data_IF_842463545431
#
_entry.id   IF_842463545431
#
_cell.length_a   1.000
_cell.length_b   1.000
_cell.length_c   1.000
_cell.angle_alpha   90.00
_cell.angle_beta   90.00
_cell.angle_gamma   90.00
#
_symmetry.space_group_name_H-M   'P 1'
#
loop_
_entity.id
_entity.type
_entity.pdbx_description
1 polymer ?
#
# COMPACT_ATOMS: atom_id res chain seq x y z
N UNK A 1 1.66 -16.14 -0.80
CA UNK A 1 2.22 -15.18 -2.05
C UNK A 1 1.81 -13.26 -2.31
N UNK A 2 0.88 -13.51 -3.09
CA UNK A 2 0.22 -12.25 -3.60
C UNK A 2 -0.54 -11.50 -2.94
N UNK A 3 -1.38 -12.19 -1.89
CA UNK A 3 -2.38 -11.92 -1.27
C UNK A 3 -1.54 -10.95 0.45
N UNK A 4 -0.33 -12.06 0.91
CA UNK A 4 0.39 -11.21 1.83
C UNK A 4 1.31 -10.18 1.21
N UNK A 5 1.65 -10.28 -0.04
CA UNK A 5 2.37 -8.95 -0.32
C UNK A 5 1.62 -7.62 0.00
N UNK A 6 0.63 -7.83 -0.57
CA UNK A 6 -0.75 -7.15 -0.55
C UNK A 6 -1.17 -6.13 0.76
N UNK A 7 -0.89 -6.79 1.80
CA UNK A 7 -1.05 -7.06 3.09
C UNK A 7 -0.18 -6.36 3.94
N UNK A 8 1.13 -6.76 3.32
CA UNK A 8 2.28 -5.76 3.92
C UNK A 8 2.16 -4.40 3.38
N UNK A 9 2.61 -4.41 1.69
CA UNK A 9 2.25 -3.02 1.72
C UNK A 9 1.18 -1.92 2.13
N UNK A 10 -0.31 -2.72 2.19
CA UNK A 10 -1.01 -1.50 3.03
C UNK A 10 -0.69 -1.76 4.33
N UNK A 11 -0.14 -2.43 4.94
CA UNK A 11 0.21 -2.06 6.55
C UNK A 11 1.15 -0.99 6.68
N UNK A 12 2.75 -0.86 5.90
CA UNK A 12 3.73 0.11 5.36
C UNK A 12 3.22 1.29 5.18
N UNK A 13 2.17 1.32 4.45
CA UNK A 13 1.81 2.47 3.69
C UNK A 13 0.79 3.65 4.62
N UNK A 14 -0.14 3.00 5.54
CA UNK A 14 -0.83 3.21 6.99
C UNK A 14 -0.09 3.74 7.84
N UNK A 15 1.12 2.46 8.10
CA UNK A 15 1.96 3.03 9.17
C UNK A 15 2.84 4.44 8.92
N UNK A 16 3.09 4.67 7.45
CA UNK A 16 3.23 5.80 7.18
C UNK A 16 2.19 6.97 7.52
N UNK A 17 1.18 6.81 6.85
CA UNK A 17 0.61 7.94 6.67
C UNK A 17 0.16 8.21 8.33
N UNK A 18 0.07 7.31 8.68
CA UNK A 18 0.07 7.64 10.48
C UNK A 18 0.99 8.24 11.12
N UNK A 19 2.03 8.22 10.75
CA UNK A 19 3.53 8.86 10.96
C UNK A 19 3.69 10.62 10.48
N UNK A 20 2.88 10.69 9.18
CA UNK A 20 2.41 11.98 8.81
C UNK A 20 1.46 12.79 9.42
N UNK A 21 1.00 12.50 10.44
CA UNK A 21 -0.05 13.01 11.32
C UNK A 21 -1.57 12.99 10.43
N UNK A 22 -1.50 11.74 9.33
CA UNK A 22 -3.22 11.44 9.24
C UNK A 22 -3.91 10.26 10.02
N UNK A 23 -5.21 11.04 10.12
CA UNK A 23 -5.98 9.80 10.60
C UNK A 23 -6.56 8.94 9.93
N UNK A 24 -6.27 7.37 10.42
CA UNK A 24 -6.69 6.45 9.67
C UNK A 24 -7.25 5.41 10.45
N UNK A 25 -8.47 4.66 9.56
CA UNK A 25 -9.17 4.01 10.20
C UNK A 25 -9.35 2.48 9.39
N UNK A 26 -8.90 1.66 10.09
CA UNK A 26 -8.02 0.59 10.18
C UNK A 26 -9.46 -0.80 9.16
N UNK A 27 -9.71 -0.95 8.26
CA UNK A 27 -10.84 -2.04 8.43
C UNK A 27 -10.13 -3.71 7.79
N UNK A 28 -9.92 -4.51 8.83
CA UNK A 28 -9.55 -5.64 8.31
C UNK A 28 -8.06 -5.61 7.75
N UNK A 29 -8.31 -6.21 6.22
CA UNK A 29 -6.80 -5.61 5.97
C UNK A 29 -6.59 -4.91 4.58
N UNK A 30 -7.57 -3.85 4.82
CA UNK A 30 -7.58 -2.41 4.28
C UNK A 30 -7.83 -1.41 5.30
N UNK A 31 -7.80 -0.24 4.87
CA UNK A 31 -7.68 1.13 5.37
C UNK A 31 -7.97 2.25 4.82
N UNK A 32 -8.95 3.33 5.76
CA UNK A 32 -9.18 4.22 4.73
C UNK A 32 -9.11 5.64 5.65
N UNK A 33 -8.80 6.77 5.15
CA UNK A 33 -8.69 8.28 5.87
C UNK A 33 -9.66 8.90 5.92
N UNK A 34 -9.75 9.25 7.59
CA UNK A 34 -11.04 9.75 8.06
C UNK A 34 -11.14 11.02 7.21
N UNK A 35 -10.16 11.37 6.85
CA UNK A 35 -10.38 12.89 6.18
C UNK A 35 -10.91 13.29 4.76
N UNK A 36 -11.18 11.56 4.20
CA UNK A 36 -11.69 11.82 3.29
C UNK A 36 -13.56 10.92 3.24
N UNK A 37 -14.55 11.64 3.24
CA UNK A 37 -15.62 11.23 3.67
C UNK A 37 -16.17 9.88 2.52
N UNK A 38 -16.45 8.87 2.99
CA UNK A 38 -17.23 7.85 1.98
C UNK A 38 -17.92 8.31 0.86
N UNK A 39 -18.49 9.30 0.44
CA UNK A 39 -19.23 9.19 -0.51
C UNK A 39 -18.59 10.06 -1.63
N UNK A 40 -17.76 10.64 -1.13
CA UNK A 40 -16.31 11.23 -2.09
C UNK A 40 -15.78 10.08 -2.91
N UNK A 41 -15.17 8.95 -2.21
CA UNK A 41 -14.40 7.71 -2.01
C UNK A 41 -15.70 7.01 -3.25
N UNK A 42 -16.61 6.90 -3.43
CA UNK A 42 -17.46 6.37 -4.11
C UNK A 42 -17.47 6.87 -5.22
N UNK A 43 -17.42 8.55 -5.22
CA UNK A 43 -18.23 9.30 -6.38
C UNK A 43 -16.90 9.04 -7.12
N UNK A 44 -15.28 9.19 -6.98
CA UNK A 44 -13.95 8.92 -7.69
C UNK A 44 -13.74 7.17 -7.82
N UNK A 45 -14.79 6.01 -7.60
CA UNK A 45 -15.26 4.68 -7.70
C UNK A 45 -15.59 4.60 -9.06
N UNK A 46 -15.51 5.56 -10.07
CA UNK A 46 -16.18 4.76 -11.14
C UNK A 46 -16.49 3.33 -11.54
N UNK A 47 -14.84 2.85 -12.18
CA UNK A 47 -14.81 1.81 -12.56
C UNK A 47 -15.26 0.43 -11.45
N UNK A 48 -15.46 0.98 -9.49
CA UNK A 48 -16.23 0.03 -9.47
C UNK A 48 -18.07 -0.16 -9.27
N UNK A 49 -18.41 0.98 -9.66
CA UNK A 49 -19.41 1.36 -9.67
C UNK A 49 -20.42 1.03 -11.30
N UNK A 50 -19.59 0.79 -12.44
CA UNK A 50 -19.63 0.30 -13.64
C UNK A 50 -20.06 -1.28 -13.62
N UNK A 51 -18.57 -1.73 -12.35
CA UNK A 51 -18.83 -3.54 -12.16
C UNK A 51 -20.56 -3.82 -11.37
N UNK A 52 -20.60 -3.18 -10.37
CA UNK A 52 -21.68 -3.33 -9.91
C UNK A 52 -23.21 -3.35 -10.76
N UNK A 53 -22.80 -2.42 -11.19
CA UNK A 53 -23.96 -1.98 -12.52
C UNK A 53 -24.53 -3.36 -13.57
N UNK A 54 -23.13 -3.96 -14.34
CA UNK A 54 -23.39 -4.59 -15.25
C UNK A 54 -23.64 -5.63 -14.06
N UNK A 55 -22.64 -6.08 -13.05
CA UNK A 55 -23.45 -7.68 -12.31
C UNK A 55 -24.71 -7.35 -11.85
N UNK A 56 -25.23 -6.16 -11.37
CA UNK A 56 -26.92 -6.11 -11.07
C UNK A 56 -27.80 -6.67 -12.60
N UNK A 57 -27.20 -5.85 -13.51
CA UNK A 57 -27.73 -6.08 -15.09
C UNK A 57 -28.08 -7.68 -15.49
N UNK A 58 -26.80 -8.40 -15.64
CA UNK A 58 -27.00 -9.79 -16.03
C UNK A 58 -27.20 -11.00 -14.65
N UNK A 59 -27.52 -10.30 -13.49
CA UNK A 59 -27.53 -11.38 -12.35
C UNK A 59 -26.87 -12.19 -11.79
N UNK A 60 -25.32 -11.10 -11.94
CA UNK A 60 -24.38 -12.17 -11.58
C UNK A 60 -23.91 -11.86 -9.75
N UNK A 61 -24.15 -12.99 -9.26
CA UNK A 61 -23.69 -13.60 -7.35
C UNK A 61 -22.82 -14.20 -7.45
N UNK A 62 -21.80 -14.76 -8.62
CA UNK A 62 -20.37 -15.54 -7.94
C UNK A 62 -19.61 -14.79 -8.03
N UNK A 63 -18.38 -15.02 -7.24
CA UNK A 63 -17.12 -14.27 -7.72
C UNK A 63 -16.68 -14.99 -9.38
N UNK A 64 -16.87 -15.74 -9.72
CA UNK A 64 -16.82 -16.15 -11.35
C UNK A 64 -17.58 -14.73 -12.24
N UNK A 65 -18.88 -14.78 -11.58
CA UNK A 65 -19.73 -13.63 -12.56
C UNK A 65 -19.26 -11.82 -12.07
N UNK A 66 -18.59 -11.89 -11.03
CA UNK A 66 -17.98 -10.65 -10.90
C UNK A 66 -16.97 -10.48 -11.70
N UNK A 67 -15.91 -11.57 -12.15
CA UNK A 67 -14.97 -11.14 -13.15
C UNK A 67 -15.25 -11.11 -14.34
N UNK A 68 -16.73 -11.55 -14.80
CA UNK A 68 -16.76 -11.05 -16.08
C UNK A 68 -17.86 -9.83 -16.30
N UNK A 69 -18.39 -9.45 -14.96
CA UNK A 69 -18.77 -8.30 -15.15
C UNK A 69 -17.40 -7.16 -15.11
N UNK A 70 -16.23 -7.64 -14.60
CA UNK A 70 -15.15 -6.27 -14.99
C UNK A 70 -14.08 -6.52 -15.83
N UNK A 71 -14.45 -7.88 -16.97
CA UNK A 71 -14.19 -7.75 -18.23
C UNK A 71 -15.31 -7.06 -19.10
N UNK A 72 -16.65 -7.11 -18.89
CA UNK A 72 -17.42 -6.17 -19.89
C UNK A 72 -17.28 -4.34 -19.53
N UNK A 73 -16.90 -4.26 -18.56
CA UNK A 73 -17.04 -2.91 -18.22
C UNK A 73 -15.46 -1.92 -18.57
N UNK A 74 -14.27 -2.84 -19.36
CA UNK A 74 -13.09 -2.28 -18.95
C UNK A 74 -12.97 -2.22 -20.89
N UNK A 75 -13.17 -0.73 -20.53
CA UNK A 75 -12.79 0.51 -21.80
C UNK A 75 -11.91 0.31 -22.08
N UNK A 76 -11.33 0.52 -23.23
CA UNK A 76 -9.85 0.59 -23.63
C UNK A 76 -9.49 2.49 -23.15
N UNK A 77 -8.00 2.60 -22.63
CA UNK A 77 -7.60 3.89 -22.74
C UNK A 77 -7.75 4.71 -23.90
N UNK A 78 -7.82 5.72 -23.31
CA UNK A 78 -8.02 6.97 -24.01
C UNK A 78 -6.87 8.42 -23.83
N UNK A 79 -6.03 8.77 -24.77
CA UNK A 79 -5.36 9.85 -24.36
C UNK A 79 -6.03 10.83 -24.13
N UNK A 80 -5.16 11.62 -22.62
CA UNK A 80 -5.75 12.67 -21.66
C UNK A 80 -4.70 13.56 -21.85
N UNK A 81 -5.06 14.75 -21.55
CA UNK A 81 -3.94 15.83 -21.09
C UNK A 81 -3.97 15.57 -20.05
N UNK A 82 -2.39 15.54 -19.03
CA UNK A 82 -2.58 15.62 -17.65
C UNK A 82 -2.98 16.75 -16.41
N UNK A 83 -3.06 17.87 -17.44
CA UNK A 83 -3.07 19.05 -16.30
C UNK A 83 -4.60 19.05 -16.91
N UNK A 84 -5.47 18.99 -17.56
CA UNK A 84 -6.86 18.39 -17.87
C UNK A 84 -7.60 17.73 -16.45
N UNK A 85 -6.55 16.62 -16.64
CA UNK A 85 -7.63 15.60 -15.68
C UNK A 85 -7.37 15.77 -13.81
N UNK A 86 -5.93 16.74 -13.89
CA UNK A 86 -5.86 17.33 -12.50
C UNK A 86 -7.70 18.43 -12.29
N UNK A 87 -7.48 19.20 -12.96
CA UNK A 87 -8.64 20.14 -13.14
C UNK A 87 -9.91 19.65 -13.14
N UNK A 88 -10.10 19.10 -13.79
CA UNK A 88 -11.24 17.64 -13.64
C UNK A 88 -11.42 17.56 -12.61
N UNK A 89 -10.28 16.84 -11.64
CA UNK A 89 -10.88 16.13 -10.70
C UNK A 89 -11.06 17.71 -9.47
N UNK A 90 -9.77 18.03 -9.21
CA UNK A 90 -11.12 19.47 -7.85
C UNK A 90 -11.46 20.35 -8.67
N UNK A 91 -12.36 20.04 -9.58
CA UNK A 91 -13.93 20.89 -9.77
C UNK A 91 -14.69 19.75 -9.55
N UNK A 92 -14.42 18.41 -10.02
CA UNK A 92 -15.34 17.50 -9.73
C UNK A 92 -15.64 16.81 -7.62
N UNK A 93 -14.43 17.30 -7.19
CA UNK A 93 -14.34 17.18 -5.76
C UNK A 93 -15.14 18.37 -5.16
N UNK A 94 -14.98 19.79 -5.75
CA UNK A 94 -15.48 20.78 -5.29
C UNK A 94 -16.81 20.74 -5.75
N UNK A 95 -17.51 20.16 -6.38
CA UNK A 95 -18.90 19.89 -7.24
C UNK A 95 -19.51 19.00 -5.81
N UNK A 96 -18.60 17.96 -5.25
CA UNK A 96 -19.20 17.14 -4.31
C UNK A 96 -19.41 18.03 -2.86
N UNK A 97 -18.92 18.80 -3.01
CA UNK A 97 -18.53 19.49 -1.54
C UNK A 97 -17.30 19.10 -0.88
N UNK A 98 -16.80 18.60 -1.62
CA UNK A 98 -15.33 18.33 -0.69
C UNK A 98 -14.16 19.43 -0.57
N UNK A 99 -14.13 19.90 0.60
CA UNK A 99 -12.92 20.66 0.76
C UNK A 99 -12.11 19.71 1.10
N UNK A 100 -10.63 19.91 1.26
CA UNK A 100 -9.16 19.33 1.70
C UNK A 100 -9.37 19.85 3.04
N UNK A 101 -9.35 19.51 4.10
CA UNK A 101 -9.13 19.98 5.81
C UNK A 101 -8.02 21.01 5.84
N UNK A 102 -7.76 21.97 6.18
CA UNK A 102 -6.69 22.26 6.36
C UNK A 102 -5.12 21.61 7.33
N UNK A 103 -4.03 20.77 7.00
CA UNK A 103 -3.53 20.33 8.02
C UNK A 103 -3.66 19.84 9.28
N UNK A 104 -3.55 21.08 9.37
CA UNK A 104 -3.48 21.62 10.82
C UNK A 104 -4.85 20.82 12.20
N UNK A 105 -5.98 20.76 11.60
CA UNK A 105 -7.29 20.34 11.41
C UNK A 105 -7.14 18.57 11.49
N UNK A 106 -6.34 18.05 10.77
CA UNK A 106 -6.15 16.57 10.67
C UNK A 106 -5.23 15.85 11.90
N UNK A 107 -4.28 16.70 12.96
CA UNK A 107 -3.66 16.84 13.81
C UNK A 107 -4.53 16.61 15.18
N UNK A 108 -4.89 15.32 15.38
CA UNK A 108 -5.19 15.18 16.73
C UNK A 108 -4.47 14.80 17.59
N UNK A 109 -4.61 15.30 18.68
CA UNK A 109 -3.25 15.38 19.32
C UNK A 109 -3.19 13.68 20.37
N UNK A 110 -3.67 12.77 19.61
CA UNK A 110 -4.23 11.67 20.36
C UNK A 110 -2.63 10.79 19.83
N UNK A 111 -2.11 11.11 20.39
CA UNK A 111 -1.23 9.77 21.13
C UNK A 111 0.56 10.55 21.43
N UNK A 112 0.40 10.68 22.81
CA UNK A 112 1.53 10.79 23.57
C UNK A 112 2.18 9.76 23.36
N UNK A 113 3.20 9.66 22.81
CA UNK A 113 4.49 8.54 22.57
C UNK A 113 5.25 8.41 23.83
N UNK A 114 4.63 6.72 24.82
CA UNK A 114 5.38 7.23 25.99
C UNK A 114 7.04 6.72 25.57
N UNK A 115 7.85 8.10 25.72
CA UNK A 115 8.98 8.32 26.00
C UNK A 115 9.64 7.72 27.45
N UNK A 116 9.97 6.33 27.23
CA UNK A 116 10.38 5.54 28.27
C UNK A 116 10.93 4.23 27.57
N UNK A 117 12.05 4.00 27.25
CA UNK A 117 13.00 2.86 27.08
C UNK A 117 13.62 3.45 28.39
N UNK A 118 12.71 2.73 29.20
CA UNK A 118 13.75 2.20 30.57
C UNK A 118 14.90 1.77 30.38
N UNK A 119 16.37 2.00 30.72
CA UNK A 119 17.47 1.08 31.04
C UNK A 119 16.85 0.85 32.24
N UNK A 120 16.25 -0.34 32.12
CA UNK A 120 16.45 -1.18 33.79
C UNK A 120 17.87 -2.13 33.94
N UNK A 121 18.90 -1.27 34.23
CA UNK A 121 19.91 -2.31 35.06
C UNK A 121 19.57 -2.88 36.11
N UNK A 122 18.73 -4.37 35.77
CA UNK A 122 18.43 -5.23 37.13
C UNK A 122 19.81 -6.03 37.13
N UNK A 123 19.95 -6.06 38.02
CA UNK A 123 21.39 -6.86 39.13
C UNK A 123 20.28 -8.08 39.64
N UNK A 124 21.36 -8.76 39.19
CA UNK A 124 21.34 -10.26 40.19
C UNK A 124 20.27 -10.89 39.89
N UNK A 125 20.46 -12.49 39.33
CA UNK A 125 19.94 -13.65 39.82
C UNK A 125 19.14 -14.21 39.86
N UNK A 126 18.77 -14.86 38.66
CA UNK A 126 18.01 -16.83 39.32
C UNK A 126 18.58 -17.27 38.21
N UNK A 127 19.21 -18.47 38.49
CA UNK A 127 19.98 -19.45 37.47
C UNK A 127 19.09 -20.47 36.59
N UNK A 128 19.94 -20.45 35.76
CA UNK A 128 19.42 -22.15 35.03
C UNK A 128 19.35 -22.06 33.16
N UNK A 129 20.14 -22.53 32.68
CA UNK A 129 20.17 -22.97 31.22
C UNK A 129 20.22 -21.13 30.25
N UNK A 130 21.56 -21.09 30.42
CA UNK A 130 22.30 -20.61 28.85
C UNK A 130 23.71 -20.70 28.78
N UNK A 131 24.18 -21.95 28.93
CA UNK A 131 25.64 -22.05 28.36
C UNK A 131 25.62 -22.51 26.83
N UNK A 132 24.42 -22.83 26.29
CA UNK A 132 24.46 -23.44 25.01
C UNK A 132 24.62 -22.16 24.07
N UNK A 133 23.82 -20.61 24.24
CA UNK A 133 23.61 -20.09 23.61
C UNK A 133 24.58 -18.60 23.18
N UNK A 134 25.55 -18.94 24.39
CA UNK A 134 26.53 -18.09 24.67
C UNK A 134 27.60 -18.41 23.57
N UNK A 135 27.90 -19.54 22.86
CA UNK A 135 28.72 -20.00 21.91
C UNK A 135 28.26 -19.97 20.56
N UNK A 136 27.24 -19.80 20.18
CA UNK A 136 26.62 -19.85 18.84
C UNK A 136 26.85 -18.20 18.44
N UNK A 137 26.49 -17.26 19.14
CA UNK A 137 26.63 -15.88 19.14
C UNK A 137 27.87 -15.68 19.14
N UNK A 138 29.26 -16.24 19.40
CA UNK A 138 30.49 -15.53 19.26
C UNK A 138 30.93 -16.33 17.75
N UNK A 139 30.36 -17.59 17.38
CA UNK A 139 30.91 -17.82 16.29
C UNK A 139 30.25 -17.07 14.87
N UNK A 140 29.58 -16.60 14.74
CA UNK A 140 28.81 -15.76 13.93
C UNK A 140 29.63 -14.39 14.14
N UNK A 141 29.80 -13.51 15.11
CA UNK A 141 30.94 -12.26 15.22
C UNK A 141 32.14 -12.81 14.38
N UNK A 142 32.55 -13.73 14.30
CA UNK A 142 33.91 -13.83 14.14
C UNK A 142 34.13 -14.35 12.25
N UNK A 143 32.91 -15.19 11.99
CA UNK A 143 32.84 -15.24 10.79
C UNK A 143 32.62 -13.51 9.64
N UNK A 144 31.99 -12.42 10.26
CA UNK A 144 31.33 -11.63 9.40
C UNK A 144 33.43 -10.56 9.48
N UNK A 145 34.16 -11.04 9.78
CA UNK A 145 35.28 -10.21 9.87
C UNK A 145 36.27 -10.56 9.02
N UNK A 146 36.24 -11.42 8.22
CA UNK A 146 37.19 -12.42 7.26
C UNK A 146 37.19 -11.98 5.94
N UNK A 147 35.89 -11.74 5.37
CA UNK A 147 35.55 -11.69 4.05
C UNK A 147 36.19 -10.41 3.73
N UNK A 148 37.15 -9.89 3.49
CA UNK A 148 38.18 -9.28 2.18
C UNK A 148 37.00 -9.97 0.65
N UNK A 149 36.51 -8.74 0.08
CA UNK A 149 36.58 -8.65 -1.57
C UNK A 149 34.95 -9.50 -1.97
N UNK A 150 34.45 -9.62 -2.52
CA UNK A 150 33.55 -9.58 -3.98
C UNK A 150 33.48 -8.54 -4.58
N UNK A 151 34.04 -8.39 -5.72
CA UNK A 151 33.56 -7.33 -6.62
C UNK A 151 32.65 -8.58 -7.63
N UNK A 152 31.61 -7.83 -8.36
CA UNK A 152 30.78 -7.86 -9.19
C UNK A 152 29.87 -8.52 -9.31
N UNK A 153 28.68 -7.17 -9.05
CA UNK A 153 27.30 -7.35 -9.73
C UNK A 153 27.40 -6.14 -10.85
N UNK A 154 27.35 -6.48 -11.67
CA UNK A 154 26.98 -5.71 -12.78
C UNK A 154 25.36 -5.51 -13.31
N UNK A 155 24.52 -5.00 -13.45
CA UNK A 155 23.41 -5.76 -13.51
C UNK A 155 22.52 -4.73 -14.58
N UNK A 156 22.95 -5.50 -15.99
CA UNK A 156 23.22 -5.03 -17.23
C UNK A 156 21.08 -5.18 -17.34
N UNK A 157 20.43 -4.25 -17.44
CA UNK A 157 19.66 -4.01 -17.66
C UNK A 157 19.25 -3.95 -19.30
N UNK A 158 19.09 -4.95 -19.82
CA UNK A 158 19.25 -5.38 -21.17
C UNK A 158 17.22 -4.72 -21.79
N UNK A 159 17.44 -3.92 -22.70
CA UNK A 159 16.94 -2.35 -23.68
C UNK A 159 15.48 -3.75 -24.22
N UNK A 160 14.49 -3.87 -23.81
CA UNK A 160 13.28 -4.70 -24.71
C UNK A 160 13.12 -3.82 -25.63
N UNK A 161 13.58 -3.21 -27.06
CA UNK A 161 12.85 -2.44 -27.89
C UNK A 161 11.44 -3.03 -28.45
N UNK A 162 10.82 -1.48 -28.66
CA UNK A 162 9.69 -1.91 -28.98
C UNK A 162 9.48 -1.90 -30.62
N UNK A 163 8.19 -2.29 -30.85
CA UNK A 163 8.25 -2.54 -32.71
C UNK A 163 7.83 -3.80 -33.18
N UNK A 164 6.96 -4.06 -33.87
CA UNK A 164 6.45 -4.99 -34.50
C UNK A 164 5.50 -5.93 -34.03
N UNK A 165 4.06 -6.19 -34.66
CA UNK A 165 3.37 -5.82 -35.68
C UNK A 165 2.19 -5.77 -35.80
N UNK A 166 1.26 -5.58 -35.97
CA UNK A 166 0.05 -5.43 -36.87
C UNK A 166 -0.34 -6.86 -37.75
N UNK A 167 -1.64 -7.08 -37.43
CA UNK A 167 -2.30 -8.54 -38.39
C UNK A 167 -3.14 -9.09 -37.19
N UNK A 168 -4.31 -9.40 -37.03
CA UNK A 168 -5.16 -9.48 -38.07
C UNK A 168 -7.15 -9.48 -37.58
N UNK A 169 -7.64 -8.41 -38.55
CA UNK A 169 -9.03 -8.31 -38.06
C UNK A 169 -9.41 -9.60 -39.64
N UNK A 170 -10.45 -10.19 -39.46
CA UNK A 170 -11.23 -10.60 -40.14
C UNK A 170 -12.51 -11.38 -39.02
#
# INVERSE_FOLDING_TARGET
AQKETGAVYRNQLANALEREGHVIDRQGSSFRMRAIPHHIERAFSKRRQAIEEAAKAHGYRTPKGMELAALRTRQAKRPRERAALFQAWSQEARALGFKLPDRQQQIEPSRSMPTAIQTEKTTASSASLSQSVHRLVLSAALAFRSSRGMSGLSVSLRNSNRDRDMEAER
#
